data_IF_363019765934
#
_entry.id   IF_363019765934
#
_cell.length_a   1.000
_cell.length_b   1.000
_cell.length_c   1.000
_cell.angle_alpha   90.00
_cell.angle_beta   90.00
_cell.angle_gamma   90.00
#
_symmetry.space_group_name_H-M   'P 1'
#
loop_
_entity.id
_entity.type
_entity.pdbx_description
1 polymer ?
#
# COMPACT_ATOMS: atom_id res chain seq x y z
N UNK A 1 22.64 -17.36 -18.51
CA UNK A 1 20.93 -17.51 -17.64
C UNK A 1 21.25 -17.19 -15.92
N UNK A 2 21.64 -15.98 -15.54
CA UNK A 2 21.86 -15.75 -14.24
C UNK A 2 20.62 -14.69 -13.42
N UNK A 3 19.77 -14.30 -14.45
CA UNK A 3 18.77 -13.72 -13.76
C UNK A 3 17.65 -14.99 -13.53
N UNK A 4 18.08 -16.29 -13.87
CA UNK A 4 16.87 -17.55 -13.20
C UNK A 4 17.32 -17.74 -11.99
N UNK A 5 18.72 -17.76 -12.21
CA UNK A 5 19.05 -18.04 -10.63
C UNK A 5 18.83 -16.91 -9.33
N UNK A 6 19.04 -15.86 -9.89
CA UNK A 6 18.66 -15.11 -8.83
C UNK A 6 17.10 -14.77 -8.60
N UNK A 7 16.23 -15.10 -9.77
CA UNK A 7 14.66 -15.35 -9.11
C UNK A 7 14.74 -16.49 -8.06
N UNK A 8 15.61 -18.02 -8.23
CA UNK A 8 14.86 -18.79 -7.58
C UNK A 8 15.75 -18.63 -6.00
N UNK A 9 16.80 -18.19 -6.16
CA UNK A 9 17.05 -17.61 -5.09
C UNK A 9 16.12 -16.58 -4.29
N UNK A 10 15.43 -15.58 -5.02
CA UNK A 10 14.79 -14.84 -4.04
C UNK A 10 13.35 -15.66 -4.12
N UNK A 11 12.86 -16.59 -4.59
CA UNK A 11 11.76 -17.59 -4.47
C UNK A 11 12.23 -18.28 -3.07
N UNK A 12 13.29 -19.01 -3.30
CA UNK A 12 13.62 -19.39 -1.92
C UNK A 12 13.41 -18.91 -0.60
N UNK A 13 14.38 -17.44 -0.47
CA UNK A 13 14.37 -16.44 0.48
C UNK A 13 12.74 -16.22 1.08
N UNK A 14 12.17 -16.55 0.55
CA UNK A 14 10.20 -15.66 0.61
C UNK A 14 9.72 -16.50 0.36
N UNK A 15 9.80 -18.22 0.28
CA UNK A 15 8.84 -18.98 0.43
C UNK A 15 7.68 -19.12 1.29
N UNK A 16 8.17 -19.30 2.61
CA UNK A 16 7.04 -19.23 4.03
C UNK A 16 6.51 -17.97 3.56
N UNK A 17 6.40 -16.65 3.16
CA UNK A 17 5.57 -15.52 2.91
C UNK A 17 4.95 -16.11 1.81
N UNK A 18 5.18 -16.87 0.52
CA UNK A 18 4.40 -16.98 -0.07
C UNK A 18 3.70 -18.33 -0.01
N UNK A 19 3.65 -19.32 0.80
CA UNK A 19 2.93 -20.31 1.42
C UNK A 19 1.97 -19.66 2.02
N UNK A 20 2.22 -18.83 2.93
CA UNK A 20 1.10 -18.18 3.88
C UNK A 20 0.49 -17.10 3.03
N UNK A 21 0.71 -16.21 1.79
CA UNK A 21 -0.15 -15.37 0.91
C UNK A 21 -1.16 -16.43 0.76
N UNK A 22 -0.73 -17.56 0.52
CA UNK A 22 -1.54 -18.92 -0.88
C UNK A 22 -2.34 -19.26 0.25
N UNK A 23 -2.43 -19.48 1.06
CA UNK A 23 -3.16 -19.82 2.89
C UNK A 23 -4.10 -19.28 3.15
N UNK A 24 -3.72 -17.77 3.54
CA UNK A 24 -3.93 -16.92 4.08
C UNK A 24 -5.56 -16.11 2.39
N UNK A 25 -5.60 -16.62 1.70
CA UNK A 25 -6.14 -15.83 0.69
C UNK A 25 -6.12 -14.68 0.32
N UNK A 26 -5.30 -13.72 0.73
CA UNK A 26 -4.87 -12.53 0.86
C UNK A 26 -4.84 -11.99 -0.57
N UNK A 27 -5.56 -11.48 -1.53
CA UNK A 27 -5.08 -11.38 -2.66
C UNK A 27 -4.49 -9.64 -2.75
N UNK A 28 -3.48 -9.61 -2.98
CA UNK A 28 -2.74 -7.78 -3.07
C UNK A 28 -3.44 -6.95 -3.89
N UNK A 29 -4.80 -7.35 -4.83
CA UNK A 29 -5.96 -6.36 -5.13
C UNK A 29 -6.07 -5.61 -4.04
N UNK A 30 -6.57 -6.12 -2.83
CA UNK A 30 -7.13 -5.09 -2.22
C UNK A 30 -5.81 -4.29 -1.27
N UNK A 31 -4.64 -4.70 -1.23
CA UNK A 31 -3.54 -4.02 -0.77
C UNK A 31 -3.08 -2.30 -2.03
N UNK A 32 -3.36 -3.48 -3.42
CA UNK A 32 -3.05 -2.14 -4.53
C UNK A 32 -4.25 -1.19 -4.77
N UNK A 33 -5.43 -1.61 -4.15
CA UNK A 33 -6.97 -0.40 -4.51
C UNK A 33 -6.55 0.20 -3.57
N UNK A 34 -5.76 0.05 -2.30
CA UNK A 34 -5.00 1.06 -1.03
C UNK A 34 -4.56 1.92 -1.48
N UNK A 35 -3.38 0.68 -2.47
CA UNK A 35 -2.04 2.06 -2.46
C UNK A 35 -2.23 2.90 -3.51
N UNK A 36 -3.44 2.31 -4.40
CA UNK A 36 -4.00 3.41 -5.23
C UNK A 36 -4.55 4.16 -5.16
N UNK A 37 -5.31 4.77 -4.18
CA UNK A 37 -5.80 5.48 -3.24
C UNK A 37 -5.03 6.81 -2.52
N UNK A 38 -4.36 6.32 -2.17
CA UNK A 38 -3.22 6.86 -1.28
C UNK A 38 -2.29 7.93 -2.29
N UNK A 39 -1.78 7.07 -3.64
CA UNK A 39 -1.44 7.55 -4.68
C UNK A 39 -2.20 8.56 -5.29
N UNK A 40 -3.35 8.46 -5.27
CA UNK A 40 -3.98 9.20 -5.87
C UNK A 40 -3.90 10.57 -5.00
N UNK A 41 -4.42 10.17 -3.90
CA UNK A 41 -4.25 11.38 -2.71
C UNK A 41 -3.49 12.61 -2.83
N UNK A 42 -1.86 11.70 -2.98
CA UNK A 42 -0.92 12.66 -3.38
C UNK A 42 -0.66 13.09 -4.58
N UNK A 43 -1.46 12.72 -5.50
CA UNK A 43 -1.08 13.03 -7.09
C UNK A 43 -2.29 14.20 -6.51
N UNK A 44 -2.80 14.57 -6.15
CA UNK A 44 -3.71 15.78 -6.06
C UNK A 44 -3.70 17.07 -5.05
N UNK A 45 -2.54 16.51 -3.91
CA UNK A 45 -2.43 17.67 -3.32
C UNK A 45 -0.87 18.57 -3.22
N UNK A 46 -0.68 18.37 -4.87
CA UNK A 46 0.69 18.95 -5.22
C UNK A 46 1.37 18.98 -4.28
N UNK A 47 2.03 18.31 -3.31
CA UNK A 47 2.98 18.07 -2.72
C UNK A 47 2.49 18.71 -1.14
N UNK A 48 2.60 18.30 -0.21
CA UNK A 48 3.08 18.78 1.38
C UNK A 48 3.98 19.72 2.06
N UNK A 49 3.09 20.67 2.92
CA UNK A 49 4.10 21.37 3.55
C UNK A 49 4.46 20.63 4.95
N UNK A 50 3.80 19.85 5.68
CA UNK A 50 4.19 18.95 6.08
C UNK A 50 4.02 17.68 6.32
N UNK A 51 4.56 16.59 7.32
CA UNK A 51 4.60 15.53 7.33
C UNK A 51 2.82 15.65 7.96
N UNK A 52 2.36 15.97 8.81
CA UNK A 52 1.15 15.68 9.85
C UNK A 52 0.18 15.66 8.65
N UNK A 53 0.37 16.80 7.31
CA UNK A 53 -1.18 16.85 6.50
C UNK A 53 -1.11 15.57 5.23
N UNK A 54 0.24 14.63 5.17
CA UNK A 54 0.02 13.60 4.44
C UNK A 54 -0.71 12.64 5.10
N UNK A 55 -0.18 12.20 7.25
CA UNK A 55 -1.14 11.15 7.62
C UNK A 55 -2.36 11.81 7.87
N UNK A 56 -2.85 12.97 7.95
CA UNK A 56 -4.02 13.33 8.05
C UNK A 56 -5.08 13.12 6.56
N UNK A 57 -4.28 13.21 5.47
CA UNK A 57 -4.70 12.52 4.31
C UNK A 57 -5.05 11.64 3.64
N UNK A 58 -4.32 10.36 4.20
CA UNK A 58 -4.36 9.12 4.20
C UNK A 58 -4.97 8.44 5.22
N UNK A 59 -5.34 9.24 6.51
CA UNK A 59 -6.69 8.80 7.68
C UNK A 59 -8.02 9.25 6.74
N UNK A 60 -8.31 10.11 5.76
CA UNK A 60 -9.29 10.97 5.81
C UNK A 60 -9.65 9.80 4.43
N UNK A 61 -8.79 9.35 3.55
CA UNK A 61 -8.93 8.62 2.25
C UNK A 61 -8.84 6.86 2.52
N UNK A 62 -8.01 6.88 3.21
CA UNK A 62 -7.43 5.20 3.77
C UNK A 62 -8.52 4.59 5.22
N UNK A 63 -8.57 5.79 5.82
CA UNK A 63 -8.41 5.01 7.73
C UNK A 63 -9.60 5.83 8.00
N UNK A 64 -10.50 6.24 7.22
CA UNK A 64 -12.01 6.28 8.07
C UNK A 64 -12.11 7.78 8.72
N UNK A 65 -11.40 8.64 8.55
CA UNK A 65 -11.16 10.02 9.38
C UNK A 65 -12.02 10.46 8.84
N UNK A 66 -13.34 11.41 9.95
CA UNK A 66 -14.70 12.04 9.17
C UNK A 66 -13.80 13.49 9.38
N UNK A 67 -14.24 14.41 8.27
CA UNK A 67 -14.65 15.41 8.46
C UNK A 67 -15.23 16.22 9.79
N UNK A 68 -14.81 17.39 10.35
CA UNK A 68 -15.82 18.01 11.47
C UNK A 68 -16.84 18.47 10.87
N UNK A 69 -18.85 18.42 11.34
CA UNK A 69 -19.17 18.77 10.57
C UNK A 69 -18.96 20.24 10.49
N UNK A 70 -19.22 20.84 9.13
CA UNK A 70 -19.69 22.44 8.82
C UNK A 70 -20.29 23.60 9.73
N UNK A 71 -19.42 24.54 10.24
CA UNK A 71 -20.36 25.35 10.79
C UNK A 71 -20.88 26.21 10.19
#
# INVERSE_FOLDING_TARGET
>A
MPDIIKLGKTMKRHLNGILEAIRSGINSAVVEGLNNKIRTAFKRSYGFKAQKYRDTIIYLVAGGLKLPPEC
#
